data_IF_289327410242
#
_entry.id   IF_289327410242
#
_cell.length_a   1.000
_cell.length_b   1.000
_cell.length_c   1.000
_cell.angle_alpha   90.00
_cell.angle_beta   90.00
_cell.angle_gamma   90.00
#
_symmetry.space_group_name_H-M   'P 1'
#
loop_
_entity.id
_entity.type
_entity.pdbx_description
1 polymer ?
#
# COMPACT_ATOMS: atom_id res chain seq x y z
N UNK A 1 3.36 -20.08 -1.40
CA UNK A 1 3.90 -19.16 -1.42
C UNK A 1 3.28 -17.82 -1.00
N UNK A 2 3.72 -17.21 0.06
CA UNK A 2 3.10 -16.30 0.75
C UNK A 2 3.73 -14.63 0.35
N UNK A 3 1.95 -13.74 0.94
CA UNK A 3 2.86 -12.10 0.30
C UNK A 3 3.14 -11.60 1.60
N UNK A 4 4.84 -10.99 1.62
CA UNK A 4 5.93 -10.02 2.58
C UNK A 4 5.80 -8.87 2.19
N UNK A 5 6.10 -8.60 3.47
CA UNK A 5 6.21 -7.48 3.43
C UNK A 5 7.39 -6.70 3.77
N UNK A 6 8.13 -5.82 2.97
CA UNK A 6 9.58 -5.90 3.63
C UNK A 6 9.01 -4.30 3.86
N UNK A 7 9.52 -4.01 5.29
CA UNK A 7 9.66 -2.64 6.26
C UNK A 7 11.39 -2.28 6.08
N UNK A 8 11.68 -1.03 5.62
CA UNK A 8 13.20 -0.26 6.09
C UNK A 8 13.67 -0.43 7.34
N UNK A 9 15.12 -0.66 7.70
CA UNK A 9 15.08 -0.90 8.97
C UNK A 9 15.26 0.98 9.56
N UNK A 10 15.08 1.10 10.74
CA UNK A 10 14.87 2.21 11.29
C UNK A 10 13.76 2.75 11.20
N UNK A 11 12.74 2.59 10.95
CA UNK A 11 11.20 2.76 11.05
C UNK A 11 10.76 2.65 12.63
N UNK A 12 10.19 3.49 12.73
CA UNK A 12 9.38 3.89 14.45
C UNK A 12 8.00 3.00 14.24
N UNK A 13 7.92 2.35 15.74
CA UNK A 13 6.49 1.63 15.48
C UNK A 13 5.87 2.12 14.72
N UNK A 14 4.82 0.94 14.04
CA UNK A 14 3.30 1.33 13.42
C UNK A 14 2.33 1.65 14.53
N UNK A 15 2.59 0.73 15.52
CA UNK A 15 1.38 1.03 16.82
C UNK A 15 0.87 1.88 16.63
N UNK A 16 -0.96 2.43 16.85
CA UNK A 16 -1.63 3.00 16.67
C UNK A 16 -1.73 4.17 15.35
N UNK A 17 -1.37 3.72 14.48
CA UNK A 17 -1.04 4.42 13.21
C UNK A 17 -2.52 4.12 12.61
N UNK A 18 -3.05 4.75 11.58
CA UNK A 18 -4.03 4.52 10.45
C UNK A 18 -3.31 4.05 8.96
N UNK A 19 -4.54 2.81 8.93
CA UNK A 19 -4.23 2.12 7.06
C UNK A 19 -4.80 3.32 6.36
N UNK A 20 -4.55 3.49 5.08
CA UNK A 20 -4.97 4.25 4.21
C UNK A 20 -4.63 3.15 3.09
N UNK A 21 -6.21 2.73 2.54
CA UNK A 21 -5.23 2.16 1.12
C UNK A 21 -6.49 2.29 0.08
N UNK A 22 -6.44 2.08 -1.44
CA UNK A 22 -7.48 2.55 -2.25
C UNK A 22 -6.57 1.61 -3.45
N UNK A 23 -7.83 0.81 -4.20
CA UNK A 23 -7.57 0.01 -4.94
C UNK A 23 -8.01 0.43 -6.24
N UNK A 24 -7.35 0.15 -7.84
CA UNK A 24 -7.90 0.57 -8.77
C UNK A 24 -9.30 -0.48 -9.31
N UNK A 25 -10.54 0.27 -8.54
CA UNK A 25 -11.72 0.09 -8.47
C UNK A 25 -12.21 0.93 -9.82
N UNK A 26 -13.70 1.30 -9.49
CA UNK A 26 -14.43 2.29 -10.61
C UNK A 26 -13.92 3.42 -10.02
N UNK A 27 -13.60 4.50 -11.56
CA UNK A 27 -13.09 5.09 -12.04
C UNK A 27 -11.91 5.75 -11.31
N UNK A 28 -10.65 4.34 -10.89
CA UNK A 28 -9.45 4.29 -10.20
C UNK A 28 -9.61 5.22 -8.81
N UNK A 29 -10.85 5.90 -8.23
CA UNK A 29 -10.74 6.63 -7.45
C UNK A 29 -10.18 6.74 -6.38
N UNK A 30 -9.84 4.66 -5.76
CA UNK A 30 -9.25 4.84 -4.73
C UNK A 30 -7.54 4.73 -4.84
N UNK A 31 -7.33 4.36 -5.92
CA UNK A 31 -5.93 4.52 -6.39
C UNK A 31 -5.47 5.94 -6.74
N UNK A 32 -6.47 6.78 -7.19
CA UNK A 32 -5.85 8.28 -7.41
C UNK A 32 -5.84 8.79 -5.91
N UNK A 33 -6.69 9.06 -5.06
CA UNK A 33 -6.79 9.38 -3.82
C UNK A 33 -5.75 9.26 -3.23
N UNK A 34 -5.46 7.38 -2.86
CA UNK A 34 -4.00 7.67 -2.13
C UNK A 34 -3.25 7.86 -2.79
N UNK A 35 -2.36 7.79 -3.85
CA UNK A 35 -1.48 8.47 -5.20
C UNK A 35 -1.90 10.04 -4.96
N UNK A 36 -3.00 10.64 -4.70
CA UNK A 36 -2.92 12.15 -4.22
C UNK A 36 -2.34 12.71 -2.68
N UNK A 37 -2.64 11.74 -1.79
CA UNK A 37 -2.24 12.15 -0.57
C UNK A 37 -0.77 11.63 -0.11
N UNK A 38 -0.44 10.60 -1.26
CA UNK A 38 1.48 10.34 -0.76
C UNK A 38 2.10 11.25 -1.35
N UNK A 39 1.44 11.74 -2.56
CA UNK A 39 2.16 13.27 -3.30
C UNK A 39 2.19 14.40 -2.35
N UNK A 40 1.04 14.93 -2.27
CA UNK A 40 0.95 15.72 -1.68
C UNK A 40 0.99 15.88 -0.29
N UNK A 41 1.35 14.95 0.73
CA UNK A 41 2.06 14.75 1.82
C UNK A 41 3.31 14.90 1.84
N UNK A 42 3.58 14.49 0.95
CA UNK A 42 5.29 14.33 0.95
C UNK A 42 5.60 12.75 1.70
N UNK A 43 5.01 11.95 1.65
CA UNK A 43 4.95 10.53 2.75
C UNK A 43 6.10 10.08 2.27
N UNK A 44 6.69 9.12 3.37
CA UNK A 44 7.79 9.38 3.83
C UNK A 44 7.72 7.63 2.68
N UNK A 45 8.39 6.98 1.49
CA UNK A 45 8.38 5.59 1.20
C UNK A 45 9.68 4.34 2.37
N UNK A 46 8.67 4.08 3.06
CA UNK A 46 9.43 2.63 4.43
C UNK A 46 8.97 1.78 4.11
N UNK A 47 8.47 1.42 2.87
CA UNK A 47 9.12 -0.68 2.80
C UNK A 47 7.84 -0.94 1.07
N UNK A 48 7.58 -1.71 0.70
CA UNK A 48 7.09 -2.58 -0.51
C UNK A 48 6.49 -3.98 0.26
N UNK A 49 5.50 -4.49 -0.73
CA UNK A 49 4.86 -5.49 -0.40
C UNK A 49 5.36 -6.67 -1.49
N UNK A 50 5.56 -7.66 -1.33
CA UNK A 50 6.05 -8.67 -2.19
C UNK A 50 4.93 -10.04 -2.75
N UNK A 51 4.30 -10.20 -3.77
CA UNK A 51 3.53 -11.27 -3.97
C UNK A 51 3.94 -12.48 -4.87
N UNK A 52 3.67 -13.82 -4.94
CA UNK A 52 3.62 -14.75 -5.48
C UNK A 52 3.77 -14.56 -6.99
N UNK A 53 2.85 -14.08 -7.23
CA UNK A 53 2.83 -12.99 -9.26
C UNK A 53 3.41 -12.09 -9.19
N UNK A 54 4.14 -11.01 -8.31
CA UNK A 54 4.48 -9.88 -8.17
C UNK A 54 4.92 -9.78 -10.28
N UNK A 55 4.27 -8.27 -10.64
CA UNK A 55 4.68 -8.24 -11.79
C UNK A 55 5.96 -7.83 -12.15
N UNK A 56 7.04 -8.38 -12.53
CA UNK A 56 8.05 -8.48 -13.09
C UNK A 56 8.14 -7.01 -13.83
N UNK A 57 7.57 -6.16 -13.22
CA UNK A 57 7.35 -4.63 -13.34
C UNK A 57 7.90 -3.39 -12.77
N UNK A 58 8.26 -2.30 -12.97
CA UNK A 58 8.76 -1.21 -12.38
C UNK A 58 8.41 0.26 -13.54
N UNK A 59 8.03 0.98 -12.69
CA UNK A 59 7.63 2.29 -13.40
C UNK A 59 8.37 3.55 -13.23
N UNK A 60 8.62 4.30 -13.87
CA UNK A 60 9.28 5.88 -13.45
C UNK A 60 7.99 6.27 -13.83
N UNK A 61 8.54 6.90 -12.14
CA UNK A 61 7.16 7.85 -11.50
C UNK A 61 8.27 9.48 -11.56
N UNK A 62 8.55 10.61 -12.52
CA UNK A 62 9.25 11.35 -12.59
C UNK A 62 10.53 10.68 -12.71
N UNK A 63 11.32 11.10 -11.48
CA UNK A 63 13.11 10.55 -11.68
C UNK A 63 13.11 9.63 -10.60
N UNK A 64 11.93 8.27 -10.59
CA UNK A 64 12.15 7.52 -8.97
C UNK A 64 11.16 6.23 -9.61
N UNK A 65 12.40 5.33 -9.54
CA UNK A 65 11.75 4.02 -9.73
C UNK A 65 10.72 3.74 -8.43
N UNK A 66 9.67 2.84 -8.89
CA UNK A 66 8.72 2.99 -8.32
C UNK A 66 8.18 1.54 -8.37
N UNK A 67 7.66 0.73 -7.25
CA UNK A 67 7.33 -1.03 -6.97
C UNK A 67 6.07 -1.28 -7.23
N UNK A 68 5.66 -2.02 -8.15
CA UNK A 68 4.58 -2.46 -7.87
C UNK A 68 3.22 -2.19 -6.98
N UNK A 69 4.00 -2.29 -5.63
CA UNK A 69 3.30 -2.18 -4.06
C UNK A 69 3.87 -1.38 -3.19
N UNK A 70 3.92 -0.41 -2.50
CA UNK A 70 5.00 0.43 -2.02
C UNK A 70 3.95 0.92 -0.95
N UNK A 71 4.97 0.94 0.00
CA UNK A 71 4.09 1.53 1.74
C UNK A 71 4.55 2.76 1.82
N UNK A 72 3.98 3.48 2.40
CA UNK A 72 3.94 4.68 2.49
C UNK A 72 4.01 5.92 3.92
N UNK A 73 4.97 6.64 4.50
CA UNK A 73 4.33 6.88 6.09
C UNK A 73 3.98 8.58 5.67
N UNK A 74 3.22 9.27 6.70
CA UNK A 74 3.37 10.36 6.97
C UNK A 74 2.61 10.61 8.59
N UNK A 75 3.40 11.09 9.43
CA UNK A 75 3.09 11.01 10.86
C UNK A 75 2.95 9.50 11.24
N UNK A 76 1.61 9.44 11.81
CA UNK A 76 0.53 8.22 11.62
C UNK A 76 -0.51 7.59 10.70
N UNK A 77 -0.29 8.22 9.28
CA UNK A 77 -0.52 7.92 8.55
C UNK A 77 0.22 6.89 7.80
N UNK A 78 -0.23 5.60 7.56
CA UNK A 78 0.09 4.45 6.96
C UNK A 78 -0.17 4.36 5.43
N UNK A 79 0.30 4.37 4.19
CA UNK A 79 -0.28 4.51 2.90
C UNK A 79 -0.02 3.08 2.47
N UNK A 80 -1.07 2.30 2.14
CA UNK A 80 -0.40 0.79 1.15
C UNK A 80 -1.07 1.39 -0.79
N UNK A 81 0.33 2.14 -1.43
CA UNK A 81 -0.19 2.72 -2.62
C UNK A 81 0.33 1.50 -3.97
N UNK A 82 -0.78 0.80 -3.99
CA UNK A 82 -0.87 -0.29 -5.43
C UNK A 82 -0.64 0.80 -6.91
N UNK A 83 0.31 0.53 -7.46
CA UNK A 83 0.51 1.17 -9.06
C UNK A 83 -0.11 0.33 -9.93
N UNK A 84 -0.61 -1.00 -9.40
CA UNK A 84 -1.29 -1.90 -10.61
C UNK A 84 -1.80 -2.83 -9.48
N UNK A 85 -3.16 -3.14 -9.89
CA UNK A 85 -3.97 -3.97 -9.24
C UNK A 85 -3.34 -5.55 -9.13
N UNK A 86 -2.95 -6.10 -7.78
CA UNK A 86 -2.90 -7.44 -7.71
C UNK A 86 -3.34 -8.92 -8.59
N UNK A 87 -2.39 -9.10 -8.68
CA UNK A 87 -2.38 -10.25 -9.77
C UNK A 87 -3.79 -11.23 -9.27
N UNK A 88 -5.11 -11.40 -10.42
CA UNK A 88 -6.34 -12.09 -9.63
C UNK A 88 -5.85 -13.60 -8.98
N UNK A 89 -4.97 -14.05 -8.49
CA UNK A 89 -4.84 -15.24 -7.89
C UNK A 89 -4.39 -14.87 -6.54
N UNK A 90 -3.76 -13.54 -6.63
CA UNK A 90 -3.27 -13.03 -5.22
C UNK A 90 -3.90 -12.54 -4.63
N UNK A 91 -5.34 -11.58 -5.24
CA UNK A 91 -6.23 -11.00 -4.39
C UNK A 91 -6.43 -11.26 -3.32
N UNK A 92 -7.13 -12.24 -3.12
CA UNK A 92 -7.52 -12.71 -1.84
C UNK A 92 -6.24 -13.04 -0.25
N UNK A 93 -5.40 -13.72 -0.97
CA UNK A 93 -4.12 -13.66 -0.16
C UNK A 93 -3.84 -12.17 0.64
N UNK A 94 -3.79 -11.01 -0.66
CA UNK A 94 -2.73 -10.04 -0.96
C UNK A 94 -4.04 -9.18 0.48
N UNK A 95 -5.26 -9.02 0.51
CA UNK A 95 -6.28 -8.81 1.09
C UNK A 95 -6.35 -8.90 2.45
N UNK A 96 -5.76 -10.20 2.25
CA UNK A 96 -5.48 -11.02 4.22
C UNK A 96 -5.00 -10.75 4.76
N UNK A 97 -3.17 -11.11 4.05
CA UNK A 97 -2.32 -10.34 4.28
C UNK A 97 -1.79 -9.16 5.21
N UNK A 98 -2.63 -7.98 3.93
CA UNK A 98 -2.66 -6.63 4.52
C UNK A 98 -3.59 -6.57 5.92
N UNK A 99 -4.49 -7.33 6.22
CA UNK A 99 -5.13 -7.10 7.19
C UNK A 99 -4.74 -7.40 8.26
N UNK A 100 -4.07 -9.10 8.44
CA UNK A 100 -3.21 -9.58 9.25
C UNK A 100 -1.71 -8.38 9.43
N UNK A 101 -1.11 -8.17 8.82
CA UNK A 101 -0.18 -7.49 9.04
C UNK A 101 -0.41 -5.65 9.48
N UNK A 102 -1.58 -5.45 9.39
CA UNK A 102 -2.31 -4.40 10.38
C UNK A 102 -2.91 -4.64 11.49
N UNK A 103 -3.26 -5.64 11.73
CA UNK A 103 -3.19 -6.02 13.03
C UNK A 103 -2.09 -6.30 14.08
N UNK A 104 -0.83 -7.17 13.74
CA UNK A 104 -0.36 -7.52 14.02
C UNK A 104 0.92 -6.47 13.92
N UNK A 105 0.40 -5.08 13.33
CA UNK A 105 1.44 -3.65 13.81
C UNK A 105 0.87 -2.75 15.04
N UNK A 106 -0.77 -3.44 15.16
CA UNK A 106 -1.39 -2.54 15.74
C UNK A 106 -2.23 -1.43 15.55
N UNK A 107 -2.10 -1.45 14.03
CA UNK A 107 -2.82 -0.33 13.54
C UNK A 107 -4.04 -0.15 14.30
N UNK A 108 -4.40 1.27 14.54
CA UNK A 108 -6.02 1.60 15.40
C UNK A 108 -7.36 1.84 14.54
N UNK A 109 -6.65 2.20 12.92
CA UNK A 109 -8.36 2.00 12.06
C UNK A 109 -7.49 1.52 11.08
N UNK A 110 -7.92 0.98 9.64
CA UNK A 110 -8.23 1.35 8.49
C UNK A 110 -9.25 2.02 7.64
N UNK A 111 -8.59 2.84 6.49
CA UNK A 111 -9.87 3.54 5.98
C UNK A 111 -9.52 3.17 4.33
N UNK A 112 -10.55 2.66 4.08
CA UNK A 112 -10.59 2.04 2.55
C UNK A 112 -11.45 2.95 1.99
N UNK A 113 -10.43 3.39 0.51
CA UNK A 113 -11.47 4.38 -0.31
C UNK A 113 -11.63 3.69 -1.72
N UNK A 114 -12.85 3.65 -2.52
CA UNK A 114 -13.11 3.42 -3.54
C UNK A 114 -14.03 4.73 -3.93
N UNK A 115 -14.39 4.29 -5.75
CA UNK A 115 -15.51 4.59 -6.32
C UNK A 115 -16.81 3.47 -6.04
N UNK A 116 -17.89 4.53 -6.56
CA UNK A 116 -19.25 4.08 -6.25
C UNK A 116 -19.76 4.96 -7.50
N UNK A 117 -20.48 3.92 -8.24
CA UNK A 117 -21.54 4.68 -9.81
C UNK A 117 -23.23 3.88 -9.10
#
# INVERSE_FOLDING_TARGET
MTVTFHIRNGIESLKGSVLITGFHGLGATGYISVKHMVTSLKAELIGYIETPNTPPFVTMDDEKLTLPFEIFRYGKLVFVLTEMPPHPRDRYEFSKSLADWSIDNGFSSAYLVGGLD
#
